data_IF_133569250756
#
_entry.id   IF_133569250756
#
_cell.length_a   1.000
_cell.length_b   1.000
_cell.length_c   1.000
_cell.angle_alpha   90.00
_cell.angle_beta   90.00
_cell.angle_gamma   90.00
#
_symmetry.space_group_name_H-M   'P 1'
#
loop_
_entity.id
_entity.type
_entity.pdbx_description
1 polymer ?
#
# COMPACT_ATOMS: atom_id res chain seq x y z
N UNK A 1 0.52 -3.11 21.50
CA UNK A 1 1.50 -2.66 20.63
C UNK A 1 2.87 -1.90 20.74
N UNK A 2 2.57 -1.13 21.65
CA UNK A 2 4.15 -0.38 21.55
C UNK A 2 4.64 -1.08 22.12
N UNK A 3 5.03 -2.34 22.93
CA UNK A 3 5.94 -3.15 23.38
C UNK A 3 6.24 -4.05 22.59
N UNK A 4 5.84 -4.43 21.63
CA UNK A 4 6.28 -4.91 19.95
C UNK A 4 7.31 -4.49 18.95
N UNK A 5 6.29 -3.39 18.38
CA UNK A 5 7.10 -2.93 17.30
C UNK A 5 7.04 -1.16 17.09
N UNK A 6 8.51 -0.47 17.02
CA UNK A 6 8.33 1.07 17.16
C UNK A 6 7.54 1.53 15.93
N UNK A 7 7.26 3.05 16.11
CA UNK A 7 6.64 2.99 15.02
C UNK A 7 7.66 3.55 14.12
N UNK A 8 8.63 3.90 13.93
CA UNK A 8 9.56 4.35 12.64
C UNK A 8 9.75 2.71 12.37
N UNK A 9 10.12 1.58 13.21
CA UNK A 9 10.45 0.57 12.12
C UNK A 9 8.99 0.12 11.31
N UNK A 10 7.64 0.16 12.03
CA UNK A 10 6.58 0.14 11.46
C UNK A 10 6.51 1.11 10.38
N UNK A 11 6.83 2.21 10.10
CA UNK A 11 6.67 3.30 8.90
C UNK A 11 7.92 2.62 8.47
N UNK A 12 9.43 2.32 8.59
CA UNK A 12 10.46 1.63 7.41
C UNK A 12 9.53 0.30 6.89
N UNK A 13 9.31 -0.24 7.45
CA UNK A 13 8.48 -1.44 6.87
C UNK A 13 7.32 -1.53 5.78
N UNK A 14 6.60 -0.24 5.98
CA UNK A 14 5.58 0.03 4.94
C UNK A 14 6.25 0.65 3.85
N UNK A 15 7.02 1.54 4.28
CA UNK A 15 7.83 2.32 3.02
C UNK A 15 8.66 1.18 2.05
N UNK A 16 8.90 0.44 2.83
CA UNK A 16 9.59 -0.98 1.93
C UNK A 16 9.05 -1.58 1.08
N UNK A 17 7.77 -2.17 1.92
CA UNK A 17 7.07 -2.56 1.19
C UNK A 17 6.20 -2.11 -0.39
N UNK A 18 5.72 -0.80 -0.04
CA UNK A 18 5.32 0.28 -1.00
C UNK A 18 6.04 0.69 -1.97
N UNK A 19 7.68 0.73 -2.03
CA UNK A 19 8.70 1.31 -2.67
C UNK A 19 9.14 -0.58 -3.66
N UNK A 20 8.65 -1.55 -2.87
CA UNK A 20 8.17 -2.84 -3.60
C UNK A 20 6.70 -2.81 -4.35
N UNK A 21 6.31 -2.45 -4.11
CA UNK A 21 4.77 -2.40 -5.06
C UNK A 21 4.68 -1.58 -6.09
N UNK A 22 5.83 -0.20 -5.43
CA UNK A 22 5.84 0.60 -6.58
C UNK A 22 6.70 -0.38 -8.15
N UNK A 23 7.86 -0.50 -7.11
CA UNK A 23 8.39 -1.51 -8.87
C UNK A 23 7.83 -2.89 -9.51
N UNK A 24 6.37 -3.48 -8.31
CA UNK A 24 5.45 -4.31 -9.28
C UNK A 24 4.62 -3.35 -10.48
N UNK A 25 4.37 -2.74 -9.80
CA UNK A 25 3.12 -1.47 -10.91
C UNK A 25 3.96 -1.28 -12.24
N UNK A 26 5.50 -0.87 -11.98
CA UNK A 26 5.90 -0.59 -13.00
C UNK A 26 6.17 -1.81 -13.90
N UNK A 27 6.99 -3.05 -13.27
CA UNK A 27 6.59 -4.27 -14.29
C UNK A 27 5.88 -4.65 -15.13
N UNK A 28 4.53 -4.32 -14.33
CA UNK A 28 2.95 -4.58 -15.03
C UNK A 28 3.17 -3.94 -16.27
N UNK A 29 3.02 -2.53 -16.19
CA UNK A 29 2.88 -1.61 -17.12
C UNK A 29 4.19 -1.96 -17.93
N UNK A 30 5.15 -2.42 -18.29
CA UNK A 30 6.19 -2.80 -18.99
C UNK A 30 5.83 -4.11 -19.42
N UNK A 31 4.61 -5.10 -19.28
CA UNK A 31 4.45 -6.60 -19.68
C UNK A 31 5.48 -7.59 -19.09
N UNK A 32 6.40 -7.07 -18.07
CA UNK A 32 7.36 -8.31 -17.52
C UNK A 32 6.15 -9.21 -16.77
N UNK A 33 5.89 -8.29 -16.00
CA UNK A 33 4.60 -9.50 -15.00
C UNK A 33 3.25 -9.57 -15.49
N UNK A 34 2.74 -10.09 -15.79
CA UNK A 34 1.23 -10.85 -16.64
C UNK A 34 0.86 -9.92 -15.77
N UNK A 35 -0.21 -9.34 -16.62
CA UNK A 35 -1.37 -8.17 -16.00
C UNK A 35 -2.42 -8.68 -15.89
N UNK A 36 -2.77 -10.30 -15.50
CA UNK A 36 -3.95 -11.40 -15.31
C UNK A 36 -3.65 -11.29 -13.72
N UNK A 37 -2.12 -11.65 -13.01
CA UNK A 37 -1.99 -11.83 -11.49
C UNK A 37 -2.84 -10.30 -10.35
N UNK A 38 -3.33 -9.09 -11.39
CA UNK A 38 -3.70 -7.98 -10.69
C UNK A 38 -5.22 -7.89 -10.76
N UNK A 39 -5.68 -7.02 -10.31
CA UNK A 39 -7.20 -6.61 -10.32
C UNK A 39 -8.13 -7.78 -10.71
N UNK A 40 -7.91 -8.83 -9.73
CA UNK A 40 -8.74 -10.18 -9.92
C UNK A 40 -8.91 -11.01 -11.54
N UNK A 41 -7.50 -10.59 -11.95
CA UNK A 41 -7.82 -10.81 -13.35
C UNK A 41 -8.77 -10.73 -14.37
N UNK A 42 -9.45 -9.84 -13.63
CA UNK A 42 -10.65 -9.21 -14.36
C UNK A 42 -10.21 -8.53 -15.63
N UNK A 43 -9.43 -7.70 -15.95
CA UNK A 43 -8.73 -6.52 -16.85
C UNK A 43 -8.40 -7.70 -18.27
N UNK A 44 -9.40 -6.96 -19.17
CA UNK A 44 -9.37 -6.97 -20.30
C UNK A 44 -8.67 -6.50 -21.23
N UNK A 45 -8.70 -5.20 -21.09
CA UNK A 45 -8.93 -4.07 -21.91
C UNK A 45 -7.55 -3.08 -21.53
N UNK A 46 -6.55 -2.99 -22.38
CA UNK A 46 -4.96 -2.56 -22.44
C UNK A 46 -5.06 -0.60 -22.00
N UNK A 47 -6.07 -0.38 -21.95
CA UNK A 47 -6.29 1.26 -21.71
C UNK A 47 -6.97 1.03 -20.23
N UNK A 48 -7.91 -0.12 -19.82
CA UNK A 48 -8.45 0.22 -18.84
C UNK A 48 -6.96 -0.26 -17.62
N UNK A 49 -6.34 -1.01 -17.93
CA UNK A 49 -4.98 -1.53 -17.17
C UNK A 49 -4.05 -0.48 -17.04
N UNK A 50 -3.87 0.36 -18.29
CA UNK A 50 -2.80 1.59 -18.23
C UNK A 50 -3.80 2.81 -17.10
N UNK A 51 -5.01 2.96 -17.34
CA UNK A 51 -5.68 3.96 -15.93
C UNK A 51 -5.07 3.54 -14.97
N UNK A 52 -5.93 2.13 -14.57
CA UNK A 52 -5.89 1.84 -13.12
C UNK A 52 -4.53 1.27 -12.40
N UNK A 53 -3.46 1.09 -13.36
CA UNK A 53 -1.95 0.96 -12.69
C UNK A 53 -1.23 2.42 -12.72
N UNK A 54 -1.95 3.59 -13.58
CA UNK A 54 -1.51 4.81 -13.03
C UNK A 54 -2.12 5.08 -11.45
N UNK A 55 -3.28 5.04 -11.25
CA UNK A 55 -3.76 5.32 -10.69
C UNK A 55 -3.25 4.51 -8.84
N UNK A 56 -3.15 3.42 -9.28
CA UNK A 56 -2.17 2.68 -8.00
C UNK A 56 -1.07 3.42 -7.63
N UNK A 57 -0.19 3.57 -8.97
CA UNK A 57 0.93 3.53 -9.00
C UNK A 57 1.24 5.02 -7.76
N UNK A 58 0.13 6.41 -8.40
CA UNK A 58 -0.18 7.48 -8.31
C UNK A 58 -0.24 7.57 -6.13
N UNK A 59 -1.46 6.52 -6.01
CA UNK A 59 -2.04 6.62 -4.77
C UNK A 59 -0.63 5.62 -3.81
N UNK A 60 0.05 4.95 -4.51
CA UNK A 60 1.21 3.92 -3.54
C UNK A 60 2.47 5.27 -3.98
N UNK A 61 2.70 6.21 -4.28
CA UNK A 61 3.41 6.79 -4.04
C UNK A 61 3.20 8.08 -2.75
N UNK A 62 1.77 8.59 -2.83
CA UNK A 62 1.45 9.46 -1.97
C UNK A 62 1.65 8.80 -0.65
N UNK A 63 0.91 7.60 -0.27
CA UNK A 63 1.02 6.58 0.90
C UNK A 63 2.63 6.47 1.19
N UNK A 64 3.94 7.15 0.49
CA UNK A 64 5.01 6.89 0.88
C UNK A 64 5.24 7.89 1.36
N UNK A 65 4.63 9.10 0.97
CA UNK A 65 5.14 10.05 1.56
C UNK A 65 4.29 10.68 2.36
N UNK A 66 3.10 10.18 2.89
CA UNK A 66 2.44 10.45 4.26
C UNK A 66 3.51 9.52 5.36
N UNK A 67 3.82 8.27 5.16
CA UNK A 67 4.84 7.35 6.24
C UNK A 67 5.91 8.33 6.20
N UNK A 68 6.29 8.73 5.53
CA UNK A 68 7.59 9.78 5.61
C UNK A 68 7.74 10.91 6.64
N UNK A 69 6.63 11.19 6.10
CA UNK A 69 6.18 12.65 7.04
C UNK A 69 5.98 12.04 8.38
N UNK A 70 5.49 11.16 8.91
CA UNK A 70 4.79 10.18 10.59
C UNK A 70 5.97 10.57 10.87
N UNK A 71 6.67 9.26 10.48
CA UNK A 71 8.13 8.88 11.13
C UNK A 71 9.20 10.03 10.79
N UNK A 72 9.04 11.22 10.40
CA UNK A 72 10.05 12.31 10.64
C UNK A 72 11.11 12.21 9.59
N UNK A 73 10.86 11.77 9.10
CA UNK A 73 11.90 11.78 7.24
C UNK A 73 12.22 13.17 6.50
N UNK A 74 10.32 13.92 6.70
CA UNK A 74 10.12 15.05 6.03
C UNK A 74 10.08 15.62 7.31
N UNK A 75 10.73 17.00 7.74
CA UNK A 75 10.23 17.66 8.78
C UNK A 75 9.00 18.79 8.37
N UNK A 76 7.83 18.30 8.27
CA UNK A 76 6.78 19.58 8.45
C UNK A 76 5.65 19.41 9.33
N UNK A 77 5.68 20.88 9.91
CA UNK A 77 5.39 20.62 11.28
C UNK A 77 4.11 21.25 10.74
N UNK A 78 3.22 21.81 9.40
CA UNK A 78 2.09 22.51 9.11
C UNK A 78 1.45 21.17 8.79
N UNK A 79 1.73 20.38 8.60
CA UNK A 79 0.33 19.37 7.89
C UNK A 79 0.61 17.92 8.99
N UNK A 80 0.70 17.86 10.22
CA UNK A 80 0.84 17.25 11.19
C UNK A 80 -0.91 16.50 11.28
N UNK A 81 -1.71 16.81 11.26
CA UNK A 81 -2.79 16.53 11.31
C UNK A 81 -3.21 16.04 10.28
N UNK A 82 -3.18 16.32 9.60
CA UNK A 82 -3.53 16.24 8.02
C UNK A 82 -2.69 15.12 7.72
N UNK A 83 -1.40 14.79 7.73
CA UNK A 83 -0.98 13.47 8.14
C UNK A 83 -1.31 12.23 8.67
N UNK A 84 -1.87 12.55 10.13
CA UNK A 84 -2.57 11.49 10.51
C UNK A 84 -4.12 10.63 10.23
N UNK A 85 -4.63 11.69 9.48
CA UNK A 85 -5.64 11.24 8.65
C UNK A 85 -5.54 10.63 7.90
N UNK A 86 -4.19 10.61 6.88
CA UNK A 86 -3.70 10.53 5.95
C UNK A 86 -3.34 8.68 5.89
N UNK A 87 -2.91 8.64 7.98
CA UNK A 87 -2.27 7.36 7.61
C UNK A 87 -4.12 6.57 8.42
N UNK A 88 -5.03 7.22 8.37
CA UNK A 88 -6.18 6.02 8.96
C UNK A 88 -6.65 6.17 7.68
N UNK A 89 -6.91 6.96 6.32
CA UNK A 89 -7.01 6.52 5.09
C UNK A 89 -6.08 5.26 4.89
N UNK A 90 -5.26 5.45 5.13
CA UNK A 90 -4.09 4.26 4.60
C UNK A 90 -4.38 2.76 5.27
N UNK A 91 -4.89 2.90 6.35
CA UNK A 91 -5.51 1.74 7.12
C UNK A 91 -6.65 1.25 6.22
N UNK A 92 -7.95 2.01 6.38
CA UNK A 92 -8.47 1.34 5.60
C UNK A 92 -8.55 1.16 4.38
N UNK A 93 -7.71 1.74 3.62
CA UNK A 93 -7.57 1.09 2.08
C UNK A 93 -7.09 -0.53 1.87
N UNK A 94 -5.79 -0.13 2.93
CA UNK A 94 -5.24 -1.75 2.99
C UNK A 94 -6.13 -3.00 3.40
N UNK A 95 -7.34 -2.35 4.04
CA UNK A 95 -8.19 -3.22 4.93
C UNK A 95 -9.02 -3.74 3.65
N UNK A 96 -9.86 -2.75 2.97
CA UNK A 96 -10.29 -2.90 1.89
C UNK A 96 -9.25 -4.23 0.69
N UNK A 97 -7.38 -3.57 0.87
CA UNK A 97 -7.17 -4.08 -0.36
C UNK A 97 -7.15 -5.76 0.30
N UNK A 98 -6.87 -5.97 1.83
CA UNK A 98 -6.71 -7.40 2.18
C UNK A 98 -8.24 -8.03 1.50
N UNK A 99 -9.21 -7.61 1.65
CA UNK A 99 -10.81 -8.08 1.69
C UNK A 99 -10.32 -8.78 0.42
N UNK A 100 -10.22 -7.09 -0.94
CA UNK A 100 -10.21 -7.77 -2.45
C UNK A 100 -9.32 -8.91 -2.44
N UNK A 101 -7.97 -9.13 -2.10
CA UNK A 101 -6.94 -10.14 -2.44
C UNK A 101 -7.47 -11.11 -1.94
N UNK A 102 -8.44 -11.34 -1.05
CA UNK A 102 -8.85 -12.66 -0.56
C UNK A 102 -9.92 -12.87 -1.22
N UNK A 103 -11.00 -12.36 -1.97
CA UNK A 103 -11.96 -12.40 -2.67
C UNK A 103 -11.52 -12.46 -4.12
N UNK A 104 -10.45 -12.33 -4.40
CA UNK A 104 -9.64 -12.55 -5.71
C UNK A 104 -9.87 -13.67 -6.48
N UNK A 105 -10.54 -14.45 -7.60
CA UNK A 105 -9.97 -15.67 -8.20
C UNK A 105 -8.61 -15.70 -8.41
N UNK A 106 -7.22 -14.91 -8.43
CA UNK A 106 -6.02 -15.22 -8.69
C UNK A 106 -5.62 -15.84 -7.31
N UNK A 107 -4.84 -16.83 -7.42
CA UNK A 107 -3.98 -17.91 -6.60
C UNK A 107 -3.16 -16.68 -6.11
N UNK A 108 -1.89 -15.67 -7.01
CA UNK A 108 -0.83 -14.73 -6.48
C UNK A 108 -1.89 -13.99 -5.89
N UNK A 109 -2.34 -13.32 -6.08
CA UNK A 109 -3.30 -12.19 -4.48
C UNK A 109 -3.94 -13.20 -3.44
N UNK A 110 -4.31 -14.31 -3.59
CA UNK A 110 -4.77 -14.85 -2.14
C UNK A 110 -3.35 -15.23 -1.50
N UNK A 111 -2.48 -15.91 -1.96
CA UNK A 111 -1.30 -16.33 -1.28
C UNK A 111 -0.17 -15.96 -1.06
N UNK A 112 -0.01 -14.88 -1.78
CA UNK A 112 1.30 -14.19 -1.61
C UNK A 112 0.65 -12.43 -1.05
N UNK A 113 -0.48 -11.89 -2.34
CA UNK A 113 -0.43 -10.48 -1.63
C UNK A 113 -1.66 -10.37 -0.22
N UNK A 114 -2.36 -11.32 -0.20
CA UNK A 114 -3.30 -11.30 0.68
C UNK A 114 -2.56 -11.47 2.19
N UNK A 115 -1.44 -12.15 2.50
CA UNK A 115 -0.66 -12.05 3.82
C UNK A 115 -0.11 -10.57 4.17
N UNK A 116 0.82 -10.31 2.82
CA UNK A 116 1.59 -9.04 2.49
C UNK A 116 0.44 -8.23 2.77
N UNK A 117 -1.11 -8.22 2.50
CA UNK A 117 -1.83 -6.51 2.98
C UNK A 117 -1.98 -6.87 4.44
N UNK A 118 -2.47 -7.89 4.92
CA UNK A 118 -2.66 -8.22 6.24
C UNK A 118 -1.35 -7.29 6.90
N UNK A 119 -0.59 -7.87 6.66
CA UNK A 119 0.84 -7.07 7.47
C UNK A 119 0.85 -5.56 7.05
N UNK A 120 0.78 -5.48 6.23
CA UNK A 120 0.40 -3.82 6.03
C UNK A 120 -0.55 -3.13 6.10
N UNK A 121 -1.80 -3.69 6.95
CA UNK A 121 -3.03 -3.54 7.32
C UNK A 121 -2.78 -3.23 8.86
N UNK A 122 -1.85 -3.94 9.74
CA UNK A 122 -1.46 -3.84 10.88
C UNK A 122 -0.62 -3.34 11.57
N UNK A 123 0.39 -2.90 10.38
CA UNK A 123 1.19 -1.64 10.63
C UNK A 123 0.61 -0.58 10.25
N UNK A 124 -0.29 -0.29 9.48
CA UNK A 124 -1.09 1.27 9.14
C UNK A 124 -1.20 1.08 10.35
N UNK A 125 -2.34 0.06 10.93
CA UNK A 125 -3.09 0.43 12.00
C UNK A 125 -2.17 1.39 13.25
N UNK A 126 -1.41 0.34 13.25
CA UNK A 126 -0.04 0.87 14.52
C UNK A 126 0.30 2.58 14.71
N UNK A 127 0.41 2.75 13.33
CA UNK A 127 1.45 3.81 12.95
C UNK A 127 -0.06 5.18 12.79
N UNK A 128 -1.44 4.57 13.16
CA UNK A 128 -2.39 5.62 13.11
C UNK A 128 -2.61 5.98 14.46
N UNK A 129 -2.37 4.71 15.28
CA UNK A 129 -2.90 5.17 16.91
C UNK A 129 -1.14 5.71 17.50
N UNK A 130 -0.57 6.14 16.84
CA UNK A 130 1.05 6.45 17.32
C UNK A 130 0.28 8.53 17.27
N UNK A 131 0.68 9.09 18.59
CA UNK A 131 0.35 10.51 18.36
C UNK A 131 1.05 11.34 17.80
#
# INVERSE_FOLDING_TARGET
MEKLISARLSGNILVISLVLLVIFHILILLRIVPYETVWGGQIVDSSSLMILECIALFLTIMFILVISIKIGYIKTKRFMKANNIGIWIMFGYFSLNTIGNFASVVSVEKMILAPITILMTLLAFRLALEK
#
